data_IF_288466236749
#
_entry.id   IF_288466236749
#
_cell.length_a   1.000
_cell.length_b   1.000
_cell.length_c   1.000
_cell.angle_alpha   90.00
_cell.angle_beta   90.00
_cell.angle_gamma   90.00
#
_symmetry.space_group_name_H-M   'P 1'
#
loop_
_entity.id
_entity.type
_entity.pdbx_description
1 polymer ?
#
# COMPACT_ATOMS: atom_id res chain seq x y z
N UNK A 1 -3.34 25.75 8.98
CA UNK A 1 -3.42 23.82 8.79
C UNK A 1 -3.78 23.42 10.27
N UNK A 2 -4.89 22.56 9.66
CA UNK A 2 -5.65 22.22 11.13
C UNK A 2 -4.72 20.81 11.76
N UNK A 3 -5.08 20.58 13.02
CA UNK A 3 -4.47 19.35 13.77
C UNK A 3 -4.48 18.10 13.11
N UNK A 4 -5.32 18.06 12.29
CA UNK A 4 -5.41 16.58 11.05
C UNK A 4 -4.59 17.06 9.99
N UNK A 5 -4.79 18.38 8.81
CA UNK A 5 -3.35 18.53 8.51
C UNK A 5 -2.16 18.43 8.76
N UNK A 6 -1.96 18.64 9.79
CA UNK A 6 -0.25 18.64 10.60
C UNK A 6 -0.08 17.31 10.28
N UNK A 7 -1.08 16.12 10.60
CA UNK A 7 -1.02 14.73 11.27
C UNK A 7 -0.44 14.17 9.60
N UNK A 8 -0.89 14.76 8.68
CA UNK A 8 -1.05 14.04 7.24
C UNK A 8 1.24 14.60 6.98
N UNK A 9 1.40 15.75 6.95
CA UNK A 9 2.48 16.09 6.82
C UNK A 9 3.79 15.74 7.60
N UNK A 10 3.44 15.67 8.86
CA UNK A 10 4.23 15.34 9.94
C UNK A 10 5.22 14.02 9.49
N UNK A 11 5.95 14.11 10.58
CA UNK A 11 7.19 12.53 10.72
C UNK A 11 6.26 11.31 10.73
N UNK A 12 5.19 11.02 11.09
CA UNK A 12 3.93 10.57 11.35
C UNK A 12 3.49 9.75 9.77
N UNK A 13 3.12 10.72 8.95
CA UNK A 13 2.90 10.91 7.69
C UNK A 13 3.39 9.90 6.99
N UNK A 14 4.91 10.49 6.79
CA UNK A 14 6.35 9.95 6.69
C UNK A 14 6.41 8.75 6.87
N UNK A 15 6.11 8.12 8.30
CA UNK A 15 6.28 6.91 8.53
C UNK A 15 5.33 5.97 7.95
N UNK A 16 4.05 6.29 7.66
CA UNK A 16 3.02 5.42 7.36
C UNK A 16 3.45 5.44 5.49
N UNK A 17 3.58 6.28 5.20
CA UNK A 17 3.79 6.35 3.44
C UNK A 17 5.22 5.25 3.18
N UNK A 18 6.34 5.68 4.03
CA UNK A 18 7.05 4.15 3.44
C UNK A 18 6.89 3.01 4.05
N UNK A 19 5.89 2.72 5.23
CA UNK A 19 5.38 1.62 5.33
C UNK A 19 4.62 0.63 4.63
N UNK A 20 3.81 1.43 3.79
CA UNK A 20 2.63 1.11 2.65
C UNK A 20 4.05 0.76 1.53
N UNK A 21 4.48 1.68 1.08
CA UNK A 21 5.44 1.70 0.03
C UNK A 21 6.35 0.29 0.30
N UNK A 22 6.90 -0.17 1.58
CA UNK A 22 7.93 -1.34 1.66
C UNK A 22 7.31 -2.89 1.88
N UNK A 23 6.09 -2.41 2.18
CA UNK A 23 5.36 -3.94 2.51
C UNK A 23 5.46 -4.48 0.79
N UNK A 24 5.47 -6.20 1.23
CA UNK A 24 5.80 -7.00 0.05
C UNK A 24 6.83 -6.30 -0.67
N UNK A 25 8.29 -5.50 -0.41
CA UNK A 25 9.19 -5.36 -1.21
C UNK A 25 10.38 -5.89 -0.04
N UNK A 26 10.52 -5.86 1.27
CA UNK A 26 10.86 -6.46 2.46
C UNK A 26 10.38 -7.49 3.35
N UNK A 27 11.21 -8.18 4.11
CA UNK A 27 10.00 -9.09 5.33
C UNK A 27 8.85 -8.10 5.93
N UNK A 28 8.35 -8.60 6.49
CA UNK A 28 6.99 -8.09 7.27
C UNK A 28 8.09 -7.55 8.41
N UNK A 29 8.24 -8.62 9.41
CA UNK A 29 9.16 -8.36 10.40
C UNK A 29 9.87 -7.56 10.47
N UNK A 30 10.92 -7.40 9.22
CA UNK A 30 11.70 -5.93 9.73
C UNK A 30 11.24 -5.23 9.43
N UNK A 31 10.48 -4.97 8.48
CA UNK A 31 9.71 -3.70 8.21
C UNK A 31 8.85 -3.37 9.76
N UNK A 32 8.71 -3.94 10.20
CA UNK A 32 7.61 -3.90 11.21
C UNK A 32 8.72 -3.48 12.64
N UNK A 33 9.88 -4.43 12.56
CA UNK A 33 11.12 -3.64 13.47
C UNK A 33 11.26 -2.43 13.12
N UNK A 34 11.46 -1.90 12.15
CA UNK A 34 12.21 -0.18 11.48
C UNK A 34 11.42 0.40 11.50
N UNK A 35 10.03 0.44 11.60
CA UNK A 35 9.12 1.07 11.57
C UNK A 35 8.34 1.55 13.09
N UNK A 36 8.74 0.64 14.07
CA UNK A 36 8.34 1.01 15.22
C UNK A 36 7.05 0.00 15.84
N UNK A 37 6.43 -0.65 14.85
CA UNK A 37 5.18 -1.36 15.08
C UNK A 37 5.34 -2.25 16.08
N UNK A 38 4.38 -2.63 16.93
CA UNK A 38 4.08 -3.49 18.51
C UNK A 38 3.84 -4.56 17.59
N UNK A 39 3.33 -5.17 16.97
CA UNK A 39 2.57 -6.02 16.09
C UNK A 39 2.40 -6.18 14.68
N UNK A 40 2.59 -7.17 13.98
CA UNK A 40 2.19 -7.07 12.53
C UNK A 40 0.69 -6.69 12.32
N UNK A 41 -0.27 -6.83 13.37
CA UNK A 41 -1.33 -6.30 12.92
C UNK A 41 -1.82 -4.94 12.98
N UNK A 42 -0.30 -4.12 13.77
CA UNK A 42 -0.59 -2.26 13.41
C UNK A 42 0.23 -2.42 12.43
N UNK A 43 1.12 -2.78 11.77
CA UNK A 43 1.71 -2.79 10.40
C UNK A 43 0.49 -2.84 9.64
N UNK A 44 -0.03 -3.66 9.57
CA UNK A 44 -1.05 -4.13 8.40
C UNK A 44 -1.91 -3.19 8.05
N UNK A 45 -2.31 -2.38 9.45
CA UNK A 45 -3.22 -1.10 9.67
C UNK A 45 -3.00 -0.04 8.89
N UNK A 46 -1.58 -0.10 9.26
CA UNK A 46 -1.12 1.47 8.87
C UNK A 46 -0.56 1.17 7.35
N UNK A 47 -0.31 0.29 6.74
CA UNK A 47 0.53 0.18 5.38
C UNK A 47 -0.61 -0.47 4.30
N UNK A 48 -2.16 -0.65 4.87
CA UNK A 48 -3.15 -0.80 4.25
C UNK A 48 -3.27 0.68 3.27
N UNK A 49 -2.71 0.97 3.24
CA UNK A 49 -3.18 2.12 1.66
C UNK A 49 -3.14 1.43 0.39
N UNK A 50 -4.24 1.60 -0.05
CA UNK A 50 -3.94 0.91 -1.29
C UNK A 50 -3.71 2.02 -2.17
N UNK A 51 -2.39 1.53 -2.54
CA UNK A 51 -1.22 2.29 -3.60
C UNK A 51 -1.85 2.45 -5.28
N UNK A 52 -1.77 4.07 -5.32
CA UNK A 52 -2.17 4.06 -6.61
C UNK A 52 -1.87 3.07 -8.20
N UNK A 53 -0.57 2.34 -7.69
CA UNK A 53 0.36 1.39 -8.82
C UNK A 53 -0.49 0.16 -8.75
N UNK A 54 -1.46 -0.52 -7.60
CA UNK A 54 -1.77 -1.70 -7.36
C UNK A 54 -3.33 -1.82 -8.18
N UNK A 55 -3.83 -0.41 -8.40
CA UNK A 55 -4.93 -0.73 -9.27
C UNK A 55 -4.87 -0.86 -10.61
N UNK A 56 -3.73 0.21 -10.99
CA UNK A 56 -2.98 -0.62 -12.34
C UNK A 56 -2.51 -2.07 -12.43
N UNK A 57 -1.72 -2.46 -11.35
CA UNK A 57 -1.21 -4.13 -11.48
C UNK A 57 -2.41 -4.89 -11.45
N UNK A 58 -3.70 -4.93 -10.86
CA UNK A 58 -4.63 -5.73 -11.14
C UNK A 58 -5.30 -5.35 -11.81
N UNK A 59 -5.55 -4.16 -12.79
CA UNK A 59 -6.32 -3.62 -13.90
C UNK A 59 -5.59 -4.94 -15.24
N UNK A 60 -4.08 -4.78 -14.90
CA UNK A 60 -3.07 -5.56 -15.77
C UNK A 60 -3.56 -6.84 -15.64
N UNK A 61 -3.48 -7.11 -14.27
CA UNK A 61 -3.64 -8.99 -14.01
C UNK A 61 -5.05 -9.17 -15.14
N UNK A 62 -5.50 -8.57 -14.80
CA UNK A 62 -6.91 -8.53 -15.07
C UNK A 62 -7.16 -9.22 -16.80
N UNK A 63 -6.56 -8.20 -17.61
CA UNK A 63 -6.33 -7.87 -18.97
C UNK A 63 -5.58 -8.94 -19.15
N UNK A 64 -4.28 -9.46 -18.82
CA UNK A 64 -3.83 -10.64 -19.09
C UNK A 64 -4.22 -11.94 -18.75
N UNK A 65 -5.25 -11.83 -18.07
CA UNK A 65 -5.74 -13.19 -17.82
C UNK A 65 -7.40 -13.64 -18.51
N UNK A 66 -8.17 -12.50 -19.14
CA UNK A 66 -9.23 -12.33 -19.18
C UNK A 66 -9.74 -11.68 -20.67
N UNK A 67 -8.33 -10.90 -21.04
CA UNK A 67 -8.31 -10.18 -22.10
C UNK A 67 -8.97 -10.88 -23.77
N UNK A 68 -8.19 -11.86 -23.84
CA UNK A 68 -8.50 -13.12 -24.36
C UNK A 68 -9.61 -13.77 -24.63
N UNK A 69 -10.37 -13.66 -23.84
CA UNK A 69 -11.89 -14.38 -23.48
C UNK A 69 -13.15 -13.58 -23.54
N UNK A 70 -12.72 -12.30 -23.84
CA UNK A 70 -13.79 -11.23 -23.86
C UNK A 70 -13.82 -10.80 -25.28
N UNK A 71 -14.92 -11.31 -25.94
CA UNK A 71 -15.13 -10.47 -27.45
C UNK A 71 -14.64 -8.91 -27.64
N UNK A 72 -13.60 -8.60 -28.73
CA UNK A 72 -13.57 -7.39 -29.08
C UNK A 72 -14.43 -6.11 -28.93
N UNK A 73 -15.98 -6.66 -28.35
CA UNK A 73 -16.78 -5.92 -28.97
C UNK A 73 -17.73 -5.63 -27.07
N UNK A 74 -17.10 -4.25 -27.13
CA UNK A 74 -17.73 -3.20 -26.51
C UNK A 74 -18.03 -1.56 -27.60
#
# INVERSE_FOLDING_TARGET
MSKEESEKYCFHGWRHFYASHMKGKIEDKLLQSQTGHKTLAMLNHYSDHEMQDDFQKIAKAQNDTFGNLLPDVL
#
